data_IF_606340298712
#
_entry.id   IF_606340298712
#
_cell.length_a   1.000
_cell.length_b   1.000
_cell.length_c   1.000
_cell.angle_alpha   90.00
_cell.angle_beta   90.00
_cell.angle_gamma   90.00
#
_symmetry.space_group_name_H-M   'P 1'
#
loop_
_entity.id
_entity.type
_entity.pdbx_description
1 polymer ?
#
# COMPACT_ATOMS: atom_id res chain seq x y z
N UNK A 1 -73.80 39.93 -4.59
CA UNK A 1 -72.34 40.53 -4.55
C UNK A 1 -71.40 39.82 -3.83
N UNK A 2 -71.76 38.40 -3.49
CA UNK A 2 -70.60 37.73 -2.45
C UNK A 2 -69.51 36.59 -3.14
N UNK A 3 -70.34 36.40 -4.39
CA UNK A 3 -69.29 35.57 -5.06
C UNK A 3 -68.08 35.60 -5.82
N UNK A 4 -68.19 37.23 -6.01
CA UNK A 4 -67.20 37.70 -6.31
C UNK A 4 -65.53 38.14 -5.63
N UNK A 5 -65.79 38.50 -4.41
CA UNK A 5 -64.99 38.11 -3.35
C UNK A 5 -64.58 36.76 -3.11
N UNK A 6 -64.72 35.62 -2.59
CA UNK A 6 -64.56 34.59 -2.90
C UNK A 6 -63.83 33.59 -3.89
N UNK A 7 -63.87 34.45 -5.29
CA UNK A 7 -62.92 34.31 -6.33
C UNK A 7 -61.70 34.94 -6.29
N UNK A 8 -61.48 36.05 -6.06
CA UNK A 8 -60.55 36.63 -5.84
C UNK A 8 -59.18 36.26 -4.96
N UNK A 9 -60.45 35.94 -3.93
CA UNK A 9 -59.41 35.33 -3.04
C UNK A 9 -58.88 34.26 -2.41
N UNK A 10 -59.76 32.79 -3.46
CA UNK A 10 -59.19 31.72 -3.20
C UNK A 10 -58.21 31.56 -4.38
N UNK A 11 -57.77 31.94 -5.08
CA UNK A 11 -57.09 31.40 -6.71
C UNK A 11 -55.77 32.12 -6.02
N UNK A 12 -55.48 33.43 -5.07
CA UNK A 12 -54.14 33.30 -4.94
C UNK A 12 -53.40 32.69 -3.64
N UNK A 13 -54.36 32.49 -2.62
CA UNK A 13 -54.59 31.35 -1.77
C UNK A 13 -54.20 30.29 -1.96
N UNK A 14 -54.53 29.19 -3.09
CA UNK A 14 -54.59 28.25 -3.65
C UNK A 14 -53.04 28.20 -4.22
N UNK A 15 -53.18 29.11 -4.85
CA UNK A 15 -51.38 29.16 -5.67
C UNK A 15 -50.08 29.36 -4.32
N UNK A 16 -50.63 30.14 -3.12
CA UNK A 16 -49.82 30.25 -2.31
C UNK A 16 -49.71 28.38 -1.62
N UNK A 17 -50.43 28.29 -1.29
CA UNK A 17 -50.33 26.76 -0.84
C UNK A 17 -49.65 25.92 -1.89
N UNK A 18 -50.15 25.59 -2.73
CA UNK A 18 -49.24 25.19 -3.94
C UNK A 18 -47.73 25.67 -4.17
N UNK A 19 -47.54 26.59 -4.14
CA UNK A 19 -45.91 27.27 -3.86
C UNK A 19 -45.90 26.54 -2.92
N UNK A 20 -46.14 26.80 -1.50
CA UNK A 20 -45.97 25.86 -0.38
C UNK A 20 -45.57 24.57 -0.39
N UNK A 21 -46.07 23.94 -1.01
CA UNK A 21 -46.18 22.32 -1.22
C UNK A 21 -44.98 21.91 -1.72
N UNK A 22 -44.95 22.88 -3.05
CA UNK A 22 -44.14 22.88 -4.27
C UNK A 22 -42.36 23.16 -3.60
N UNK A 23 -42.99 23.95 -2.92
CA UNK A 23 -41.10 24.55 -2.01
C UNK A 23 -41.18 23.14 -1.35
N UNK A 24 -41.90 22.98 -0.39
CA UNK A 24 -40.91 21.79 0.95
C UNK A 24 -40.94 20.53 0.11
N UNK A 25 -41.56 20.34 -0.93
CA UNK A 25 -41.73 18.86 -1.80
C UNK A 25 -40.24 19.05 -2.26
N UNK A 26 -39.98 20.19 -2.84
CA UNK A 26 -38.75 20.17 -3.79
C UNK A 26 -37.42 20.31 -2.97
N UNK A 27 -38.00 20.74 -1.56
CA UNK A 27 -36.36 20.49 -0.92
C UNK A 27 -35.97 19.30 -0.22
N UNK A 28 -37.33 19.26 0.02
CA UNK A 28 -37.31 17.54 0.61
C UNK A 28 -36.63 16.35 -0.63
N UNK A 29 -36.85 16.50 -1.59
CA UNK A 29 -36.45 15.72 -3.31
C UNK A 29 -34.82 15.69 -3.34
N UNK A 30 -34.76 17.13 -3.05
CA UNK A 30 -33.19 17.75 -3.32
C UNK A 30 -32.50 17.44 -2.35
N UNK A 31 -32.85 17.42 -1.24
CA UNK A 31 -32.08 17.08 -0.04
C UNK A 31 -31.82 15.46 0.20
N UNK A 32 -32.71 14.42 0.11
CA UNK A 32 -32.30 12.99 -0.24
C UNK A 32 -31.54 13.03 -1.39
N UNK A 33 -31.72 13.28 -2.92
CA UNK A 33 -30.65 13.22 -3.62
C UNK A 33 -29.94 13.78 -3.29
N UNK A 34 -29.45 15.03 -2.87
CA UNK A 34 -28.13 15.30 -1.98
C UNK A 34 -27.30 14.40 -1.29
N UNK A 35 -28.17 13.60 -0.45
CA UNK A 35 -27.48 12.61 1.01
C UNK A 35 -27.07 11.57 -0.12
N UNK A 36 -27.83 11.18 -1.05
CA UNK A 36 -28.02 10.15 -2.03
C UNK A 36 -26.21 10.61 -2.99
N UNK A 37 -26.19 11.34 -3.94
CA UNK A 37 -25.10 11.67 -4.26
C UNK A 37 -23.96 12.08 -3.18
N UNK A 38 -23.85 12.56 -2.45
CA UNK A 38 -22.39 12.53 -1.16
C UNK A 38 -22.49 11.38 -0.61
N UNK A 39 -23.22 10.14 -0.42
CA UNK A 39 -22.87 8.91 -0.09
C UNK A 39 -21.89 8.39 -1.12
N UNK A 40 -22.61 8.26 -2.10
CA UNK A 40 -21.58 7.72 -3.67
C UNK A 40 -20.29 8.21 -3.68
N UNK A 41 -20.48 9.83 -3.79
CA UNK A 41 -19.28 10.26 -3.86
C UNK A 41 -17.84 10.00 -2.58
N UNK A 42 -18.42 9.84 -1.15
CA UNK A 42 -17.59 9.59 -0.23
C UNK A 42 -17.24 7.64 -0.86
N UNK A 43 -18.42 7.16 -1.23
CA UNK A 43 -17.79 5.64 -1.53
C UNK A 43 -16.65 5.69 -2.31
N UNK A 44 -17.24 6.21 -4.24
CA UNK A 44 -16.06 6.28 -4.95
C UNK A 44 -14.59 6.90 -4.15
N UNK A 45 -14.94 8.10 -3.17
CA UNK A 45 -13.78 8.28 -2.80
C UNK A 45 -12.56 7.67 -2.12
N UNK A 46 -13.30 6.50 -1.12
CA UNK A 46 -13.12 5.46 -0.59
C UNK A 46 -12.29 4.32 -1.23
N UNK A 47 -12.85 4.25 -2.68
CA UNK A 47 -12.69 2.98 -3.55
C UNK A 47 -11.37 3.73 -4.20
N UNK A 48 -11.44 4.98 -4.69
CA UNK A 48 -10.33 5.42 -5.37
C UNK A 48 -9.07 5.40 -4.16
N UNK A 49 -8.95 5.73 -3.11
CA UNK A 49 -7.88 5.60 -1.80
C UNK A 49 -7.33 4.12 -1.93
N UNK A 50 -8.34 3.31 -1.58
CA UNK A 50 -8.06 1.76 -1.89
C UNK A 50 -7.25 1.67 -3.12
N UNK A 51 -7.70 1.81 -4.15
CA UNK A 51 -7.25 1.68 -5.27
C UNK A 51 -5.59 2.43 -5.56
N UNK A 52 -5.54 3.75 -5.23
CA UNK A 52 -3.93 4.58 -5.03
C UNK A 52 -3.27 3.38 -4.26
N UNK A 53 -3.55 3.16 -3.08
CA UNK A 53 -2.78 2.31 -1.97
C UNK A 53 -2.55 0.90 -2.63
N UNK A 54 -3.11 0.05 -3.25
CA UNK A 54 -2.80 -1.19 -4.15
C UNK A 54 -1.62 -1.22 -4.95
N UNK A 55 -2.04 0.10 -5.72
CA UNK A 55 -1.00 0.61 -7.16
C UNK A 55 0.65 0.86 -6.09
N UNK A 56 0.05 1.62 -5.48
CA UNK A 56 1.61 2.05 -4.25
C UNK A 56 2.23 0.82 -3.76
N UNK A 57 1.68 -0.61 -3.44
CA UNK A 57 2.13 -1.28 -3.24
C UNK A 57 2.34 -2.09 -4.16
N UNK A 58 1.92 -2.54 -4.92
CA UNK A 58 2.54 -3.08 -6.59
C UNK A 58 4.10 -2.46 -6.50
N UNK A 59 3.88 -1.32 -7.06
CA UNK A 59 5.18 -0.44 -7.24
C UNK A 59 5.89 -0.53 -6.11
N UNK A 60 6.04 -0.75 -4.51
CA UNK A 60 6.80 -0.98 -3.60
C UNK A 60 7.41 -2.62 -3.78
N UNK A 61 6.58 -3.77 -3.87
CA UNK A 61 6.84 -5.09 -3.84
C UNK A 61 7.89 -5.11 -5.23
N UNK A 62 7.38 -4.25 -6.29
CA UNK A 62 8.50 -4.15 -7.79
C UNK A 62 9.32 -3.54 -7.40
N UNK A 63 9.67 -2.92 -6.76
CA UNK A 63 11.16 -2.49 -6.16
C UNK A 63 11.70 -3.08 -4.97
N UNK A 64 11.00 -3.70 -4.20
CA UNK A 64 11.92 -4.67 -3.27
C UNK A 64 12.18 -6.11 -4.26
N UNK A 65 11.71 -6.40 -5.53
CA UNK A 65 11.87 -7.47 -5.76
C UNK A 65 13.25 -7.09 -6.89
N UNK A 66 13.66 -6.05 -7.65
CA UNK A 66 14.47 -5.78 -7.78
C UNK A 66 15.96 -5.15 -7.00
N UNK A 67 15.28 -4.61 -5.66
CA UNK A 67 16.39 -4.51 -4.78
C UNK A 67 17.26 -5.57 -4.41
N UNK A 68 16.50 -6.96 -4.36
CA UNK A 68 16.99 -8.17 -3.46
C UNK A 68 18.47 -8.23 -3.90
N UNK A 69 18.68 -8.03 -5.15
CA UNK A 69 20.20 -7.76 -6.17
C UNK A 69 21.26 -6.91 -5.03
N UNK A 70 20.67 -5.90 -4.53
CA UNK A 70 21.27 -5.01 -3.81
C UNK A 70 21.67 -5.85 -2.22
N UNK A 71 20.49 -6.56 -1.57
CA UNK A 71 20.46 -7.20 -0.17
C UNK A 71 21.35 -8.29 -0.24
N UNK A 72 21.36 -9.09 -1.19
CA UNK A 72 22.43 -9.88 -1.50
C UNK A 72 24.20 -10.08 -1.88
N UNK A 73 24.33 -8.92 -2.22
CA UNK A 73 25.35 -8.26 -2.14
C UNK A 73 25.84 -7.86 -0.62
N UNK A 74 24.76 -6.91 -0.11
CA UNK A 74 25.43 -6.50 1.26
C UNK A 74 25.71 -8.09 2.07
N UNK A 75 24.66 -8.91 2.06
CA UNK A 75 25.29 -9.81 2.85
C UNK A 75 26.01 -10.64 2.56
N UNK A 76 26.49 -11.04 0.77
CA UNK A 76 27.88 -11.34 0.68
C UNK A 76 28.81 -11.16 0.58
N UNK A 77 28.61 -9.36 1.00
CA UNK A 77 29.84 -8.85 1.15
C UNK A 77 30.40 -8.68 3.18
N UNK A 78 29.23 -9.07 3.46
CA UNK A 78 29.34 -8.95 5.52
C UNK A 78 29.96 -10.24 5.69
N UNK A 79 29.71 -11.41 4.66
CA UNK A 79 30.17 -12.73 4.77
C UNK A 79 31.78 -12.55 4.64
N UNK A 80 32.21 -12.24 3.27
CA UNK A 80 33.18 -11.98 2.90
C UNK A 80 34.22 -11.23 4.37
N UNK A 81 33.87 -10.31 4.92
CA UNK A 81 34.12 -9.83 5.83
C UNK A 81 34.33 -10.30 7.34
N UNK A 82 33.42 -11.03 7.74
CA UNK A 82 33.71 -12.38 8.20
C UNK A 82 34.76 -13.15 8.36
N UNK A 83 34.95 -13.44 7.09
CA UNK A 83 35.76 -14.67 6.78
C UNK A 83 37.48 -13.96 6.76
N UNK A 84 37.45 -12.44 6.30
CA UNK A 84 38.66 -11.88 6.53
C UNK A 84 38.95 -11.61 7.35
N UNK A 85 38.00 -11.34 8.52
CA UNK A 85 38.50 -11.36 10.16
C UNK A 85 39.42 -12.20 10.83
N UNK A 86 38.14 -13.37 10.21
CA UNK A 86 38.67 -14.79 10.97
C UNK A 86 40.40 -15.03 10.23
N UNK A 87 40.69 -14.76 8.86
CA UNK A 87 42.18 -15.10 8.73
C UNK A 87 42.84 -13.91 8.98
N UNK A 88 42.68 -12.67 8.83
CA UNK A 88 43.46 -11.85 9.55
C UNK A 88 43.80 -11.83 11.19
N UNK A 89 42.56 -12.52 12.01
CA UNK A 89 43.02 -12.82 13.27
C UNK A 89 44.13 -14.29 13.52
N UNK A 90 44.10 -14.82 12.88
CA UNK A 90 44.87 -15.92 12.55
C UNK A 90 45.99 -16.19 11.69
N UNK A 91 46.54 -15.06 11.03
CA UNK A 91 46.91 -14.47 10.21
C UNK A 91 48.22 -13.54 11.70
N UNK A 92 47.51 -12.69 12.03
CA UNK A 92 48.46 -11.89 13.52
C UNK A 92 48.80 -13.01 14.17
N UNK A 93 47.72 -13.56 14.74
CA UNK A 93 48.36 -14.90 15.98
C UNK A 93 49.26 -15.93 15.63
N UNK A 94 49.95 -16.09 14.35
CA UNK A 94 50.82 -16.97 14.02
C UNK A 94 52.34 -15.66 13.25
N UNK A 95 51.97 -14.24 13.77
CA UNK A 95 53.10 -13.21 13.40
C UNK A 95 53.63 -13.32 11.79
N UNK A 96 52.41 -13.62 11.02
CA UNK A 96 52.75 -13.35 9.82
C UNK A 96 53.13 -11.68 9.17
N UNK A 97 53.93 -11.66 8.21
CA UNK A 97 53.54 -9.70 7.71
C UNK A 97 52.94 -9.99 6.26
N UNK A 98 52.03 -8.60 6.53
CA UNK A 98 51.17 -8.08 5.18
C UNK A 98 49.73 -9.19 5.36
N UNK A 99 49.36 -9.19 6.44
CA UNK A 99 47.74 -9.48 6.76
C UNK A 99 47.08 -8.99 6.24
N UNK A 100 45.88 -9.37 5.51
CA UNK A 100 44.91 -8.33 5.19
C UNK A 100 43.90 -7.83 6.39
N UNK A 101 43.66 -6.65 6.66
CA UNK A 101 42.84 -6.05 7.46
C UNK A 101 41.49 -6.37 6.72
N UNK A 102 40.52 -6.80 7.97
CA UNK A 102 38.75 -6.09 7.22
C UNK A 102 38.85 -4.59 7.61
N UNK A 103 37.73 -4.12 6.69
CA UNK A 103 37.13 -2.69 6.56
C UNK A 103 36.69 -2.66 7.95
N UNK A 104 36.79 -1.29 8.37
CA UNK A 104 36.32 -0.78 10.12
C UNK A 104 35.22 -0.95 10.44
N UNK A 105 34.47 -0.82 11.44
CA UNK A 105 33.34 -1.11 12.44
C UNK A 105 32.29 -0.38 11.77
N UNK A 106 32.98 1.06 10.89
CA UNK A 106 31.90 1.91 10.68
C UNK A 106 31.50 1.39 9.54
N UNK A 107 32.41 0.72 8.32
CA UNK A 107 31.96 0.46 7.10
C UNK A 107 30.93 -0.98 7.46
N UNK A 108 31.14 -2.04 8.23
CA UNK A 108 30.80 -3.21 8.46
C UNK A 108 28.74 -2.58 9.43
N UNK A 109 29.08 -1.56 10.17
CA UNK A 109 27.69 -0.91 11.02
C UNK A 109 26.75 -0.29 9.69
N UNK A 110 27.57 0.44 9.02
CA UNK A 110 26.48 1.30 7.93
C UNK A 110 25.62 -0.14 7.00
N UNK A 111 26.72 -1.19 6.75
CA UNK A 111 25.36 -2.16 5.72
C UNK A 111 25.18 -2.92 6.67
N UNK A 112 25.33 -3.22 7.65
CA UNK A 112 23.92 -4.10 8.57
C UNK A 112 23.09 -2.91 8.97
N UNK A 113 23.06 -1.71 8.68
CA UNK A 113 22.16 -1.04 8.98
C UNK A 113 20.97 -1.25 7.78
N UNK A 114 21.51 -0.79 6.49
CA UNK A 114 21.10 -1.00 5.33
C UNK A 114 20.27 -2.93 5.23
N UNK A 115 20.98 -3.74 5.05
CA UNK A 115 19.76 -4.55 5.23
C UNK A 115 19.13 -4.81 6.33
N UNK A 116 19.23 -4.08 8.05
CA UNK A 116 18.02 -4.24 9.00
C UNK A 116 16.75 -3.38 7.82
N UNK A 117 16.67 -2.36 7.44
CA UNK A 117 16.46 -1.27 6.61
C UNK A 117 15.66 -2.13 5.67
N UNK A 118 16.07 -2.90 4.84
CA UNK A 118 15.86 -3.32 3.63
C UNK A 118 14.97 -4.62 4.11
N UNK A 119 14.99 -5.52 5.21
CA UNK A 119 14.10 -6.73 5.82
C UNK A 119 12.69 -5.93 6.38
N UNK A 120 13.10 -4.57 7.03
CA UNK A 120 11.99 -4.25 7.85
C UNK A 120 11.10 -3.75 6.88
N UNK A 121 11.69 -3.23 5.40
CA UNK A 121 10.64 -2.81 4.30
C UNK A 121 9.68 -3.89 4.02
N UNK A 122 10.80 -4.83 3.22
CA UNK A 122 10.68 -6.11 3.24
C UNK A 122 9.19 -6.36 3.74
N UNK A 123 9.05 -6.77 5.14
CA UNK A 123 8.23 -7.39 6.02
C UNK A 123 6.93 -6.37 6.22
N UNK A 124 7.29 -5.10 6.26
CA UNK A 124 6.09 -4.31 6.62
C UNK A 124 5.12 -4.22 4.67
N UNK A 125 5.96 -4.33 3.66
CA UNK A 125 5.15 -4.32 2.84
C UNK A 125 4.33 -5.66 2.25
N UNK A 126 4.98 -6.48 2.83
CA UNK A 126 4.10 -8.06 2.37
C UNK A 126 2.87 -7.99 3.94
N UNK A 127 3.27 -7.51 4.98
CA UNK A 127 1.96 -7.50 5.90
C UNK A 127 0.95 -6.28 5.30
N UNK A 128 1.15 -5.19 4.78
CA UNK A 128 0.10 -3.89 3.97
C UNK A 128 -0.34 -5.19 2.65
N UNK A 129 0.49 -6.28 2.16
CA UNK A 129 -0.07 -6.43 0.91
C UNK A 129 -1.31 -7.53 1.02
N UNK A 130 -1.17 -8.02 2.47
CA UNK A 130 -2.13 -8.74 3.07
C UNK A 130 -3.34 -8.13 3.30
N UNK A 131 -3.45 -7.05 3.87
CA UNK A 131 -4.72 -6.11 4.64
C UNK A 131 -5.28 -5.45 3.02
N UNK A 132 -4.47 -5.25 2.12
CA UNK A 132 -4.86 -4.46 0.77
C UNK A 132 -5.57 -5.23 -0.07
N UNK A 133 -5.07 -6.89 -0.02
CA UNK A 133 -5.20 -7.64 -1.53
C UNK A 133 -6.38 -9.00 -1.16
N UNK A 134 -6.97 -9.46 -1.84
CA UNK A 134 -7.67 -10.48 -1.92
C UNK A 134 -6.61 -12.28 -1.15
N UNK A 135 -7.53 -13.11 -1.06
CA UNK A 135 -6.98 -14.40 -0.49
C UNK A 135 -5.72 -14.70 -1.18
N UNK A 136 -6.08 -14.87 -2.24
CA UNK A 136 -4.69 -15.54 -3.82
C UNK A 136 -3.58 -14.83 -3.61
N UNK A 137 -3.59 -13.30 -3.06
CA UNK A 137 -2.65 -12.51 -3.18
C UNK A 137 -1.71 -12.89 -1.90
N UNK A 138 -2.73 -12.76 -0.58
CA UNK A 138 -2.51 -13.03 1.01
C UNK A 138 -1.45 -14.48 1.18
N UNK A 139 -2.20 -15.54 0.43
CA UNK A 139 -1.41 -16.69 0.47
C UNK A 139 0.27 -16.67 -0.09
N UNK A 140 0.54 -16.22 -1.43
CA UNK A 140 1.78 -16.10 -1.98
C UNK A 140 2.41 -14.88 -1.27
N UNK A 141 1.85 -14.19 -0.54
CA UNK A 141 2.20 -12.90 0.24
C UNK A 141 3.23 -13.51 1.47
N UNK A 142 2.12 -14.51 2.53
CA UNK A 142 2.59 -15.87 3.02
C UNK A 142 3.60 -16.42 2.75
N UNK A 143 3.65 -17.21 1.63
CA UNK A 143 4.20 -18.14 1.64
C UNK A 143 5.66 -17.15 1.00
N UNK A 144 5.74 -16.38 0.73
CA UNK A 144 6.91 -15.54 0.19
C UNK A 144 7.84 -14.98 1.97
N UNK A 145 7.02 -14.26 2.56
CA UNK A 145 7.61 -14.04 4.02
C UNK A 145 7.87 -15.34 4.71
N UNK A 146 7.72 -16.17 4.32
CA UNK A 146 8.72 -17.80 5.42
C UNK A 146 10.13 -17.87 4.66
N UNK A 147 10.40 -17.31 3.10
CA UNK A 147 11.73 -17.77 2.73
C UNK A 147 12.51 -16.93 3.30
N UNK A 148 13.42 -17.92 3.57
CA UNK A 148 14.58 -17.28 4.90
C UNK A 148 15.55 -16.28 4.02
N UNK A 149 15.71 -17.15 3.03
CA UNK A 149 16.60 -15.95 1.50
C UNK A 149 15.90 -15.54 0.85
N UNK A 150 14.88 -15.09 0.92
CA UNK A 150 14.02 -13.99 0.33
C UNK A 150 14.81 -13.24 -1.18
N UNK A 151 15.91 -12.73 -0.40
CA UNK A 151 16.81 -12.36 -1.51
C UNK A 151 17.09 -12.67 -2.81
N UNK A 152 17.11 -14.19 -2.81
CA UNK A 152 17.90 -15.06 -3.44
C UNK A 152 16.98 -16.12 -3.46
N UNK A 153 16.16 -16.65 -3.08
CA UNK A 153 15.34 -17.62 -3.49
C UNK A 153 14.18 -17.36 -3.43
N UNK A 154 13.41 -16.36 -3.46
CA UNK A 154 12.47 -15.27 -3.45
C UNK A 154 11.72 -14.91 -4.44
N UNK A 155 12.60 -14.84 -5.64
CA UNK A 155 12.30 -14.77 -7.03
C UNK A 155 11.07 -14.92 -7.67
N UNK A 156 11.01 -16.15 -7.61
CA UNK A 156 9.61 -16.65 -8.31
C UNK A 156 8.09 -16.44 -7.35
N UNK A 157 8.32 -16.69 -6.14
CA UNK A 157 7.32 -15.94 -5.42
C UNK A 157 6.80 -14.17 -5.65
N UNK A 158 7.91 -13.62 -6.09
CA UNK A 158 7.74 -12.20 -6.48
C UNK A 158 7.16 -11.81 -7.37
N UNK A 159 7.24 -12.83 -8.47
CA UNK A 159 6.50 -12.78 -10.44
C UNK A 159 5.57 -13.10 -9.98
N UNK A 160 5.12 -14.16 -8.87
CA UNK A 160 3.81 -14.79 -8.76
C UNK A 160 2.75 -14.05 -8.37
N UNK A 161 3.53 -13.19 -7.30
CA UNK A 161 3.21 -12.34 -6.04
C UNK A 161 2.73 -10.72 -7.15
N UNK A 162 3.15 -10.44 -7.88
CA UNK A 162 3.47 -8.82 -8.52
C UNK A 162 2.20 -9.10 -9.61
N UNK A 163 2.18 -10.67 -10.17
CA UNK A 163 0.94 -11.46 -11.17
C UNK A 163 -0.85 -11.04 -10.61
N UNK A 164 -0.53 -11.57 -9.31
CA UNK A 164 -1.50 -11.41 -8.63
C UNK A 164 -2.60 -10.28 -7.95
N UNK A 165 -1.01 -9.72 -7.62
CA UNK A 165 -1.60 -8.45 -7.09
C UNK A 165 -2.42 -7.16 -8.67
N UNK A 166 -1.30 -7.62 -9.82
CA UNK A 166 -2.17 -7.19 -11.20
C UNK A 166 -3.56 -7.55 -11.18
N UNK A 167 -3.75 -8.72 -11.26
CA UNK A 167 -4.92 -9.22 -11.35
C UNK A 167 -6.18 -9.04 -10.82
N UNK A 168 -5.86 -8.88 -9.18
CA UNK A 168 -6.75 -7.84 -8.41
C UNK A 168 -7.06 -6.57 -8.75
N UNK A 169 -5.89 -5.73 -9.48
CA UNK A 169 -6.55 -4.10 -9.70
C UNK A 169 -7.48 -4.53 -10.91
N UNK A 170 -7.53 -5.71 -11.78
CA UNK A 170 -8.62 -5.49 -13.22
C UNK A 170 -9.88 -6.29 -12.59
N UNK A 171 -9.57 -7.29 -11.50
CA UNK A 171 -10.65 -8.10 -11.38
C UNK A 171 -11.99 -6.66 -9.95
N UNK A 172 -12.89 -6.52 -10.71
CA UNK A 172 -13.98 -5.43 -10.19
C UNK A 172 -14.28 -6.09 -8.43
N UNK A 173 -13.70 -6.13 -7.55
CA UNK A 173 -14.53 -6.52 -5.91
C UNK A 173 -16.00 -5.89 -6.02
#
# INVERSE_FOLDING_TARGET
MSSKLLFNVGIPVLAAVLGFFGAVGGSYISASHSERLWEKQEALAQDKAIFEKRIALLERVSELANISKKYEAYQSYMVFQKDLARIYADCTARGEKGCVQPDGAKEALELSVKRADLNAQFSSTLQLVEVYFNDETDKIAHELSLVKNWWEEGEPLFRSLLASMSKSLNTKT
#
